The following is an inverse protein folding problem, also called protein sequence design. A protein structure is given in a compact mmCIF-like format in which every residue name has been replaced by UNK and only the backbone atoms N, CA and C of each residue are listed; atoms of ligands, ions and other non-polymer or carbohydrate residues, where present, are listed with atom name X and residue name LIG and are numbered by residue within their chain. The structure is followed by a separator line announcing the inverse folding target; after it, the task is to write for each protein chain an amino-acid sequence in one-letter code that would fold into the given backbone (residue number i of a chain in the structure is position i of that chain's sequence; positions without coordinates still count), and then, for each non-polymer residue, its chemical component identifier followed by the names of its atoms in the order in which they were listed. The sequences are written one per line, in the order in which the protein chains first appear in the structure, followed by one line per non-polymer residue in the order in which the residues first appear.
data_IF_980490430298
#
_entry.id   IF_980490430298
#
_cell.length_a   1.000
_cell.length_b   1.000
_cell.length_c   1.000
_cell.angle_alpha   90.00
_cell.angle_beta   90.00
_cell.angle_gamma   90.00
#
_symmetry.space_group_name_H-M   'P 1'
#
loop_
_entity.id
_entity.type
_entity.pdbx_description
1 polymer ?
#
# COMPACT_ATOMS: atom_id res chain seq x y z
N UNK A 1 2.71 -2.69 -16.84
CA UNK A 1 3.25 -3.57 -16.46
C UNK A 1 4.65 -3.72 -15.53
N UNK A 2 5.50 -3.73 -16.42
CA UNK A 2 6.59 -3.40 -15.99
C UNK A 2 6.76 -2.22 -15.86
N UNK A 3 6.52 -1.00 -16.24
CA UNK A 3 6.46 0.42 -15.74
C UNK A 3 6.07 0.33 -14.09
N UNK A 4 5.26 -0.45 -13.71
CA UNK A 4 4.77 -0.03 -12.46
C UNK A 4 6.13 -0.62 -11.16
N UNK A 5 6.33 -1.61 -11.52
CA UNK A 5 7.81 -2.30 -10.72
C UNK A 5 8.73 -1.10 -11.21
N UNK A 6 9.37 -1.41 -12.34
CA UNK A 6 10.48 -0.04 -12.60
C UNK A 6 10.21 1.33 -11.63
N UNK A 7 9.20 1.31 -11.64
CA UNK A 7 8.87 2.85 -11.09
C UNK A 7 9.30 2.70 -9.66
N UNK A 8 8.49 1.33 -8.83
CA UNK A 8 8.74 0.87 -7.64
C UNK A 8 10.09 0.99 -7.26
N UNK A 9 10.60 0.07 -8.13
CA UNK A 9 12.60 0.24 -7.81
C UNK A 9 12.95 1.89 -7.78
N UNK A 10 12.53 2.76 -8.78
CA UNK A 10 12.96 3.90 -8.72
C UNK A 10 12.75 4.55 -7.01
N UNK A 11 11.54 4.42 -6.93
CA UNK A 11 10.92 5.15 -5.85
C UNK A 11 11.94 4.36 -3.99
N UNK A 12 12.03 3.19 -4.19
CA UNK A 12 12.18 2.57 -3.25
C UNK A 12 14.20 2.99 -3.41
N UNK A 13 14.92 3.35 -4.67
CA UNK A 13 16.06 4.06 -4.40
C UNK A 13 15.89 5.00 -3.90
N UNK A 14 15.12 6.15 -4.07
CA UNK A 14 15.18 7.33 -3.55
C UNK A 14 15.00 7.50 -2.20
N UNK A 15 15.01 6.48 -1.48
CA UNK A 15 14.50 5.79 -0.07
C UNK A 15 13.20 6.20 0.08
N UNK A 16 12.02 6.06 -0.45
CA UNK A 16 10.67 5.75 -0.04
C UNK A 16 10.14 4.19 0.12
N UNK A 17 9.74 3.83 1.00
CA UNK A 17 8.90 2.63 1.75
C UNK A 17 7.66 2.18 1.04
N UNK A 18 6.86 1.65 1.71
CA UNK A 18 5.58 0.73 1.02
C UNK A 18 4.85 1.66 1.21
N UNK A 19 4.18 2.99 2.04
CA UNK A 19 3.42 3.70 1.94
C UNK A 19 3.68 4.90 1.06
N UNK A 20 4.33 4.90 1.09
CA UNK A 20 4.90 6.38 -0.03
C UNK A 20 5.29 5.95 -1.35
N UNK A 21 5.67 4.63 -1.75
CA UNK A 21 5.41 4.20 -2.49
C UNK A 21 4.03 3.60 -3.64
N UNK A 22 3.08 3.49 -2.78
CA UNK A 22 1.63 3.43 -2.80
C UNK A 22 1.21 4.95 -3.48
N UNK A 23 1.44 5.70 -2.51
CA UNK A 23 0.86 6.86 -2.83
C UNK A 23 1.43 7.39 -4.05
N UNK A 24 2.98 7.66 -4.14
CA UNK A 24 2.78 8.18 -5.49
C UNK A 24 2.64 7.49 -6.38
N UNK A 25 2.30 6.09 -6.77
CA UNK A 25 2.10 5.31 -7.83
C UNK A 25 0.48 5.66 -8.09
N UNK A 26 -0.41 6.39 -7.00
CA UNK A 26 -1.83 7.09 -7.13
C UNK A 26 -1.57 8.59 -7.71
N UNK A 27 -0.30 9.27 -7.58
CA UNK A 27 -0.33 10.15 -7.75
C UNK A 27 0.03 10.53 -8.92
N UNK A 28 0.56 8.99 -9.67
CA UNK A 28 1.29 9.54 -10.84
C UNK A 28 -0.07 8.85 -12.09
N UNK A 29 -0.61 8.16 -11.52
CA UNK A 29 -1.76 7.70 -12.38
C UNK A 29 -2.81 8.99 -12.50
N UNK A 30 -2.82 10.46 -11.68
CA UNK A 30 -3.70 11.46 -11.92
C UNK A 30 -2.80 12.03 -12.76
N UNK A 31 -1.36 12.06 -12.87
CA UNK A 31 -0.26 12.88 -13.49
C UNK A 31 -0.63 14.22 -12.41
N UNK A 32 -0.24 14.16 -10.82
CA UNK A 32 -0.13 14.84 -9.50
C UNK A 32 1.60 14.84 -9.30
N UNK A 33 1.58 15.70 -8.44
CA UNK A 33 2.87 15.73 -7.86
C UNK A 33 2.42 16.75 -6.55
N UNK A 34 2.30 15.72 -5.81
CA UNK A 34 2.36 16.30 -4.11
C UNK A 34 3.23 16.39 -2.79
N UNK A 35 4.49 16.38 -2.94
CA UNK A 35 5.53 16.27 -1.59
C UNK A 35 4.77 16.02 -0.32
N UNK A 36 3.54 17.48 -0.02
CA UNK A 36 3.48 17.44 1.34
C UNK A 36 3.02 15.83 1.96
N UNK A 37 2.11 15.59 0.73
CA UNK A 37 0.84 14.26 0.82
C UNK A 37 2.44 13.71 1.39
N UNK A 38 3.22 13.02 0.52
CA UNK A 38 4.46 11.52 0.36
C UNK A 38 5.01 11.63 1.49
N UNK A 39 5.49 13.33 1.68
CA UNK A 39 5.74 13.54 3.47
C UNK A 39 5.32 12.57 4.45
N UNK A 40 3.78 13.00 4.19
CA UNK A 40 3.07 12.81 5.41
C UNK A 40 2.94 11.31 5.49
N UNK A 41 2.89 10.60 4.10
CA UNK A 41 2.95 9.33 3.92
C UNK A 41 4.07 8.37 4.77
N UNK A 42 5.11 9.13 4.88
CA UNK A 42 6.00 8.54 5.55
C UNK A 42 6.29 8.04 6.88
N UNK A 43 4.51 8.24 7.37
CA UNK A 43 4.84 8.51 9.40
C UNK A 43 3.76 6.96 9.34
N UNK A 44 3.40 6.64 8.36
CA UNK A 44 2.80 4.94 7.89
C UNK A 44 3.97 3.45 8.01
N UNK A 45 5.07 4.47 7.30
CA UNK A 45 6.41 3.25 6.97
C UNK A 45 6.63 2.24 7.65
N UNK A 46 6.95 1.44 7.33
CA UNK A 46 7.51 0.26 8.40
C UNK A 46 6.70 -0.25 9.41
N UNK A 47 5.40 0.24 9.43
CA UNK A 47 5.03 -0.40 10.56
C UNK A 47 4.53 0.79 11.99
N UNK A 48 4.50 2.11 11.44
CA UNK A 48 4.87 3.55 12.15
C UNK A 48 6.45 3.11 12.77
N UNK A 49 7.74 3.51 11.95
CA UNK A 49 8.54 3.74 12.30
C UNK A 49 9.03 2.67 12.98
N UNK A 50 8.90 1.26 12.65
CA UNK A 50 9.53 0.12 13.37
C UNK A 50 8.86 -0.36 14.63
N UNK A 51 7.67 0.57 15.11
CA UNK A 51 6.83 0.10 16.81
C UNK A 51 6.15 -0.79 16.14
N UNK A 52 6.10 -1.59 15.74
CA UNK A 52 4.98 -2.76 15.77
C UNK A 52 3.52 -2.87 15.08
N UNK A 53 3.39 -1.39 14.37
CA UNK A 53 1.75 -1.37 13.81
C UNK A 53 2.04 -1.89 12.97
N UNK A 54 0.56 -1.66 12.15
CA UNK A 54 0.52 -2.54 10.68
C UNK A 54 1.61 -1.96 9.51
N UNK A 55 1.33 -3.29 8.78
CA UNK A 55 2.41 -3.25 7.23
C UNK A 55 2.14 -1.80 6.67
N UNK A 56 2.98 -1.30 6.56
CA UNK A 56 3.06 -0.07 5.22
C UNK A 56 2.49 0.08 4.07
N UNK A 57 2.12 -1.43 4.09
CA UNK A 57 1.40 -2.03 2.63
C UNK A 57 0.15 -1.85 2.28
N UNK A 58 -0.44 -2.20 4.07
CA UNK A 58 -1.72 -2.40 4.09
C UNK A 58 -2.13 -1.26 4.36
N UNK A 59 -1.82 -0.29 5.30
CA UNK A 59 -2.60 1.54 5.26
C UNK A 59 -1.98 2.26 4.15
N UNK A 60 -0.76 2.03 3.41
CA UNK A 60 -0.56 2.68 2.12
C UNK A 60 -1.85 2.31 0.93
N UNK A 61 -2.14 1.38 0.86
CA UNK A 61 -3.44 0.11 -0.19
C UNK A 61 -4.48 1.04 0.38
N UNK A 62 -4.40 1.17 1.78
CA UNK A 62 -5.98 1.64 2.08
C UNK A 62 -6.35 3.21 1.35
N UNK A 63 -5.38 3.88 2.51
CA UNK A 63 -5.02 5.52 1.59
C UNK A 63 -5.08 5.61 -0.24
N UNK A 64 -4.63 4.68 -0.98
CA UNK A 64 -4.07 4.35 -2.18
C UNK A 64 -5.86 4.36 -2.85
N UNK A 65 -6.66 3.85 -1.94
CA UNK A 65 -8.00 3.25 -2.36
C UNK A 65 -8.55 4.64 -2.44
N UNK A 66 -8.74 4.93 -0.65
CA UNK A 66 -9.27 5.83 -0.46
C UNK A 66 -9.18 7.41 -1.47
N UNK A 67 -7.89 7.54 -2.10
CA UNK A 67 -7.57 8.73 -2.92
C UNK A 67 -8.72 8.86 -4.15
N UNK A 68 -9.06 7.89 -4.59
CA UNK A 68 -9.59 7.32 -5.67
C UNK A 68 -11.07 7.43 -5.43
N UNK A 69 -11.65 7.45 -4.28
CA UNK A 69 -12.78 7.40 -3.67
C UNK A 69 -13.89 8.45 -4.19
N UNK A 70 -13.63 9.72 -4.86
CA UNK A 70 -14.13 11.01 -4.58
C UNK A 70 -15.49 10.72 -5.37
N UNK A 71 -16.35 10.93 -5.16
CA UNK A 71 -17.97 10.83 -5.19
C UNK A 71 -18.73 9.14 -4.81
N UNK A 72 -18.08 8.69 -4.56
CA UNK A 72 -17.93 7.46 -3.81
C UNK A 72 -18.71 7.98 -2.26
N UNK A 73 -20.39 6.77 -2.30
CA UNK A 73 -20.91 6.97 -0.84
C UNK A 73 -19.67 6.84 0.05
N UNK A 74 -20.08 6.95 1.54
CA UNK A 74 -18.87 6.79 2.47
C UNK A 74 -18.94 5.25 2.62
N UNK A 75 -20.51 4.80 2.83
CA UNK A 75 -20.56 2.83 2.73
C UNK A 75 -20.22 2.56 2.12
N UNK A 76 -19.77 2.58 0.63
CA UNK A 76 -19.55 2.12 -0.06
C UNK A 76 -18.15 2.00 -0.02
N UNK A 77 -17.47 3.20 -0.26
CA UNK A 77 -15.89 3.17 0.35
C UNK A 77 -15.16 2.47 1.69
N UNK A 78 -16.48 2.29 2.41
CA UNK A 78 -15.89 1.67 3.61
C UNK A 78 -16.10 0.04 3.03
N UNK A 79 -16.90 -0.39 2.43
CA UNK A 79 -17.30 -1.75 2.30
C UNK A 79 -15.72 -2.15 1.42
N UNK A 80 -15.43 -1.08 0.33
CA UNK A 80 -14.30 -1.63 -0.30
C UNK A 80 -13.20 -1.52 0.35
N UNK A 81 -12.38 -0.57 1.28
CA UNK A 81 -11.23 -0.72 2.33
C UNK A 81 -11.61 -2.27 3.27
N UNK A 82 -12.69 -2.50 3.46
CA UNK A 82 -13.07 -3.68 4.33
C UNK A 82 -12.84 -5.05 3.42
N UNK A 83 -13.08 -5.08 2.49
CA UNK A 83 -12.88 -5.98 1.30
C UNK A 83 -11.30 -6.20 1.48
N UNK A 84 -10.43 -5.05 1.06
CA UNK A 84 -9.12 -4.70 0.77
C UNK A 84 -8.79 -5.39 2.35
N UNK A 85 -9.09 -5.02 3.46
CA UNK A 85 -8.24 -5.16 4.86
C UNK A 85 -8.49 -6.87 4.83
N UNK A 86 -10.28 -7.50 4.64
CA UNK A 86 -9.93 -8.86 4.44
C UNK A 86 -8.51 -9.68 3.42
N UNK A 87 -8.97 -9.25 2.20
CA UNK A 87 -7.94 -9.77 1.22
C UNK A 87 -6.47 -9.63 1.75
N UNK A 88 -6.03 -8.56 2.92
CA UNK A 88 -4.18 -8.25 2.84
C UNK A 88 -4.24 -9.40 4.29
N UNK A 89 -5.21 -10.00 5.11
CA UNK A 89 -5.37 -10.54 6.13
C UNK A 89 -5.08 -12.12 6.01
N UNK A 90 -6.01 -12.47 4.95
CA UNK A 90 -5.19 -13.62 4.17
C UNK A 90 -4.39 -13.95 3.69
N UNK A 91 -3.97 -12.98 2.70
CA UNK A 91 -2.53 -12.53 2.37
C UNK A 91 -2.10 -13.00 2.91
N UNK A 92 -1.66 -12.61 4.48
CA UNK A 92 -0.76 -12.05 5.34
C UNK A 92 -0.69 -13.37 6.45
N UNK A 93 -1.75 -14.05 6.55
CA UNK A 93 -1.74 -15.29 7.28
C UNK A 93 -0.68 -16.17 7.61
N UNK A 94 0.39 -16.00 6.48
CA UNK A 94 1.29 -17.21 6.42
C UNK A 94 2.80 -16.72 7.44
N UNK A 95 2.31 -15.39 7.27
CA UNK A 95 3.21 -14.94 8.48
C UNK A 95 3.01 -13.91 10.17
N UNK A 96 1.75 -14.60 9.91
CA UNK A 96 1.16 -14.54 11.47
C UNK A 96 0.35 -13.29 11.65
N UNK A 97 0.29 -12.25 11.13
CA UNK A 97 -0.68 -11.51 10.86
C UNK A 97 -0.28 -10.30 10.18
N UNK A 98 -0.71 -9.26 10.31
CA UNK A 98 -0.49 -8.29 8.95
C UNK A 98 0.41 -6.85 9.72
N UNK A 99 0.86 -7.28 11.14
CA UNK A 99 1.83 -6.00 11.10
C UNK A 99 2.96 -6.29 10.61
N UNK A 100 3.94 -5.12 10.89
CA UNK A 100 5.35 -5.44 9.78
C UNK A 100 6.23 -6.35 10.76
N UNK A 101 5.62 -6.00 12.01
CA UNK A 101 6.71 -7.33 12.84
C UNK A 101 6.50 -8.85 12.11
N UNK A 102 5.32 -8.77 11.96
CA UNK A 102 4.74 -10.01 12.13
C UNK A 102 5.28 -10.64 10.68
N UNK A 103 4.98 -9.71 9.45
CA UNK A 103 5.50 -9.93 7.75
C UNK A 103 6.77 -9.98 8.09
N UNK A 104 7.98 -9.64 9.21
CA UNK A 104 9.62 -9.01 9.12
C UNK A 104 9.72 -10.42 9.30
N UNK A 105 9.37 -11.11 10.37
CA UNK A 105 9.40 -12.15 11.61
C UNK A 105 10.31 -11.81 12.16
N UNK A 106 10.62 -10.22 12.63
CA UNK A 106 12.03 -9.72 13.42
C UNK A 106 12.65 -9.72 12.84
N UNK A 107 13.20 -9.87 11.24
CA UNK A 107 14.21 -10.06 10.47
C UNK A 107 14.05 -8.79 9.83
N UNK A 108 15.15 -8.02 9.36
CA UNK A 108 14.94 -6.90 8.88
C UNK A 108 15.68 -7.21 7.25
N UNK A 109 16.43 -8.32 7.39
CA UNK A 109 16.74 -8.66 6.13
C UNK A 109 15.42 -9.04 5.38
N UNK A 110 14.23 -9.64 5.62
CA UNK A 110 12.62 -9.87 5.09
C UNK A 110 12.20 -9.12 4.20
N UNK A 111 12.29 -8.03 4.55
CA UNK A 111 12.13 -6.80 4.16
C UNK A 111 12.19 -6.64 2.88
N UNK A 112 13.82 -6.82 2.00
CA UNK A 112 13.78 -7.00 0.73
C UNK A 112 12.99 -8.11 -0.04
N UNK A 113 12.82 -9.31 0.62
CA UNK A 113 12.39 -10.62 0.07
C UNK A 113 11.34 -9.72 -0.01
N UNK A 114 10.01 -9.47 1.04
CA UNK A 114 8.70 -9.69 1.85
C UNK A 114 8.10 -8.48 0.92
N UNK A 115 8.51 -7.35 1.25
CA UNK A 115 7.87 -5.88 0.78
C UNK A 115 7.66 -5.78 -0.18
N UNK A 116 8.88 -6.01 -1.12
CA UNK A 116 8.23 -5.59 -2.60
C UNK A 116 6.81 -6.13 -3.43
N UNK A 117 7.11 -7.51 -2.85
CA UNK A 117 6.16 -8.61 -3.48
C UNK A 117 5.09 -7.88 -2.65
N UNK A 118 4.73 -7.72 -1.48
CA UNK A 118 3.66 -7.45 -0.75
C UNK A 118 3.03 -6.14 -1.58
N UNK A 119 4.24 -5.18 -1.54
CA UNK A 119 3.31 -3.69 -2.43
C UNK A 119 2.93 -3.96 -3.75
N UNK A 120 3.89 -4.73 -4.45
CA UNK A 120 3.05 -5.29 -5.96
C UNK A 120 1.61 -6.06 -5.59
N UNK A 121 1.59 -6.75 -4.90
CA UNK A 121 0.36 -7.02 -4.72
C UNK A 121 -0.93 -6.73 -4.52
N UNK A 122 -0.31 -5.86 -3.65
CA UNK A 122 -1.34 -4.74 -2.77
C UNK A 122 -1.37 -3.52 -4.19
N UNK A 123 -0.81 -3.16 -4.52
CA UNK A 123 -1.20 -2.83 -6.00
C UNK A 123 -1.99 -3.07 -6.59
N UNK A 124 -1.92 -4.34 -7.33
CA UNK A 124 -2.62 -4.91 -8.14
C UNK A 124 -4.12 -5.20 -7.60
N UNK A 125 -4.80 -5.78 -6.32
CA UNK A 125 -5.68 -5.77 -5.37
C UNK A 125 -6.56 -4.37 -5.58
N UNK A 126 -5.61 -3.34 -5.67
CA UNK A 126 -6.07 -2.04 -5.14
C UNK A 126 -7.00 -1.98 -6.84
N UNK A 127 -6.14 -1.81 -7.85
CA UNK A 127 -6.48 -1.65 -8.87
C UNK A 127 -7.68 -2.74 -9.39
N UNK A 128 -7.95 -3.60 -9.16
CA UNK A 128 -9.03 -4.76 -8.86
C UNK A 128 -10.43 -4.06 -8.61
N UNK A 129 -10.15 -3.80 -7.71
CA UNK A 129 -11.48 -3.37 -6.42
C UNK A 129 -11.75 -2.14 -7.00
N UNK A 130 -10.68 -1.18 -7.82
CA UNK A 130 -11.50 -0.31 -8.13
C UNK A 130 -12.10 -0.46 -10.02
N UNK A 131 -11.72 -1.02 -10.49
CA UNK A 131 -11.89 -1.35 -11.73
C UNK A 131 -13.51 -2.12 -11.25
N UNK A 132 -13.33 -2.98 -10.67
CA UNK A 132 -14.74 -3.19 -10.39
C UNK A 132 -16.27 -2.22 -9.77
N UNK A 133 -15.60 -1.05 -9.44
CA UNK A 133 -16.24 -0.32 -9.32
C UNK A 133 -16.37 0.87 -9.96
N UNK A 134 -15.68 0.31 -11.40
CA UNK A 134 -16.15 1.37 -12.63
C UNK A 134 -14.72 2.85 -12.27
N UNK A 135 -14.15 2.89 -11.35
CA UNK A 135 -13.29 4.01 -10.58
C UNK A 135 -11.74 3.97 -11.81
N UNK A 136 -11.13 2.98 -12.25
CA UNK A 136 -10.06 2.80 -12.48
C UNK A 136 -10.24 1.79 -14.26
#
# INVERSE_FOLDING_TARGET
MDDVFGRMLELSRKGYFCAQILMQLALDAEGKDCPELIRAMGGLNAGIGFSGGPCGALTGGACFLAYFSEGMEPQERDTMLKEFHDWFRERTAEYGGESCDRILEGDPTNQLRRCPALVQEVYAKCAELLSERGLA
#
